data_IF_359396202728
#
_entry.id   IF_359396202728
#
_cell.length_a   1.000
_cell.length_b   1.000
_cell.length_c   1.000
_cell.angle_alpha   90.00
_cell.angle_beta   90.00
_cell.angle_gamma   90.00
#
_symmetry.space_group_name_H-M   'P 1'
#
loop_
_entity.id
_entity.type
_entity.pdbx_description
1 polymer ?
#
# COMPACT_ATOMS: atom_id res chain seq x y z
N UNK A 1 19.64 21.73 33.95
CA UNK A 1 19.30 21.26 32.15
C UNK A 1 18.99 20.43 32.12
N UNK A 2 17.94 19.95 32.06
CA UNK A 2 17.15 19.06 31.44
C UNK A 2 15.54 19.26 30.77
N UNK A 3 16.05 19.68 29.53
CA UNK A 3 15.18 19.66 28.67
C UNK A 3 15.49 18.05 27.38
N UNK A 4 14.24 17.74 27.44
CA UNK A 4 14.12 16.81 26.24
C UNK A 4 13.62 15.62 26.49
N UNK A 5 12.72 15.35 27.38
CA UNK A 5 11.85 14.43 27.10
C UNK A 5 10.22 14.83 25.98
N UNK A 6 10.54 14.77 24.90
CA UNK A 6 9.81 14.71 23.65
C UNK A 6 8.68 14.00 23.99
N UNK A 7 7.16 14.32 24.58
CA UNK A 7 6.11 13.84 25.23
C UNK A 7 5.46 13.40 23.40
N UNK A 8 5.95 11.96 23.52
CA UNK A 8 5.07 11.40 22.33
C UNK A 8 3.67 11.41 22.26
N UNK A 9 3.32 11.19 23.02
CA UNK A 9 1.04 11.74 23.39
C UNK A 9 1.25 12.97 22.97
N UNK A 10 1.83 14.00 23.09
CA UNK A 10 1.02 15.08 23.00
C UNK A 10 1.50 15.61 21.57
N UNK A 11 2.43 14.75 20.28
CA UNK A 11 2.62 14.83 19.30
C UNK A 11 1.21 13.90 18.54
N UNK A 12 0.81 12.51 19.15
CA UNK A 12 -0.41 12.02 18.77
C UNK A 12 -1.78 12.89 18.93
N UNK A 13 -1.64 13.48 20.24
CA UNK A 13 -3.10 14.39 20.51
C UNK A 13 -3.13 15.18 19.30
N UNK A 14 -2.08 15.86 19.17
CA UNK A 14 -2.16 17.50 18.11
C UNK A 14 -2.46 17.01 16.47
N UNK A 15 -1.54 15.62 16.74
CA UNK A 15 -2.14 15.29 14.81
C UNK A 15 -3.29 14.73 15.08
N UNK A 16 -4.16 14.24 16.10
CA UNK A 16 -5.16 13.55 15.52
C UNK A 16 -6.35 14.61 15.50
N UNK A 17 -6.16 15.77 16.74
CA UNK A 17 -6.94 17.18 16.48
C UNK A 17 -6.96 17.80 15.34
N UNK A 18 -5.75 17.88 14.79
CA UNK A 18 -5.42 19.26 13.46
C UNK A 18 -6.46 18.11 12.34
N UNK A 19 -6.20 16.71 12.37
CA UNK A 19 -7.02 16.00 11.18
C UNK A 19 -8.56 16.39 10.79
N UNK A 20 -9.26 16.27 12.44
CA UNK A 20 -10.55 16.48 12.57
C UNK A 20 -11.34 18.04 11.38
N UNK A 21 -10.27 18.58 11.54
CA UNK A 21 -10.62 19.90 10.66
C UNK A 21 -10.37 19.58 9.22
N UNK A 22 -10.32 18.41 8.74
CA UNK A 22 -9.80 18.49 7.29
C UNK A 22 -10.73 17.04 6.81
N UNK A 23 -11.41 16.38 7.53
CA UNK A 23 -12.16 15.10 7.04
C UNK A 23 -13.53 15.51 6.90
N UNK A 24 -14.38 15.22 6.01
CA UNK A 24 -15.89 15.13 5.57
C UNK A 24 -16.29 13.87 6.56
N UNK A 25 -17.60 13.81 6.91
CA UNK A 25 -18.98 12.72 6.07
C UNK A 25 -19.39 12.94 5.49
N UNK A 26 -19.31 12.07 4.24
CA UNK A 26 -20.99 12.08 3.38
C UNK A 26 -22.08 12.14 3.64
N UNK A 27 -22.49 12.42 3.35
CA UNK A 27 -24.45 12.68 3.28
C UNK A 27 -25.02 11.37 3.38
N UNK A 28 -24.35 10.53 2.26
CA UNK A 28 -24.96 9.36 1.50
C UNK A 28 -23.99 8.17 2.47
N UNK A 29 -23.05 8.29 3.43
CA UNK A 29 -23.10 7.55 4.01
C UNK A 29 -23.49 7.60 5.99
N UNK A 30 -24.04 8.35 6.15
CA UNK A 30 -24.98 8.69 7.18
C UNK A 30 -24.34 8.03 8.80
N UNK A 31 -24.87 6.49 7.69
CA UNK A 31 -25.22 5.22 9.15
C UNK A 31 -23.81 4.46 9.03
N UNK A 32 -22.81 4.60 8.37
CA UNK A 32 -21.56 4.17 8.52
C UNK A 32 -20.86 5.02 9.54
N UNK A 33 -19.57 4.17 9.93
CA UNK A 33 -18.78 4.42 10.87
C UNK A 33 -17.56 4.21 10.53
N UNK A 34 -17.07 5.51 9.79
CA UNK A 34 -15.48 5.30 9.43
C UNK A 34 -14.51 4.83 10.52
N UNK A 35 -14.06 4.01 10.15
CA UNK A 35 -12.52 2.65 11.30
C UNK A 35 -11.31 3.84 9.88
N UNK A 36 -10.74 4.87 10.54
CA UNK A 36 -9.15 4.86 10.77
C UNK A 36 -8.11 3.82 10.68
N UNK A 37 -7.87 3.63 10.06
CA UNK A 37 -6.41 2.41 10.07
C UNK A 37 -4.62 3.27 9.96
N UNK A 38 -4.66 3.50 10.78
CA UNK A 38 -3.15 3.04 11.44
C UNK A 38 -2.46 3.38 10.54
N UNK A 39 -1.39 4.84 9.91
CA UNK A 39 -0.35 4.32 8.84
C UNK A 39 0.87 3.85 9.30
N UNK A 40 1.18 2.58 8.58
CA UNK A 40 2.17 1.24 8.68
C UNK A 40 4.11 2.52 8.49
N UNK A 41 3.82 3.35 8.09
CA UNK A 41 5.15 4.17 7.79
C UNK A 41 6.19 3.55 9.06
N UNK A 42 5.87 4.29 10.21
CA UNK A 42 6.54 3.66 11.18
C UNK A 42 7.48 2.81 11.30
N UNK A 43 6.50 1.33 10.77
CA UNK A 43 6.99 0.45 10.56
C UNK A 43 7.90 -0.24 9.45
N UNK A 44 7.94 0.42 8.35
CA UNK A 44 8.53 1.07 6.71
C UNK A 44 9.66 1.35 7.30
N UNK A 45 9.72 2.01 7.83
CA UNK A 45 11.54 2.70 8.41
C UNK A 45 12.32 2.20 8.75
N UNK A 46 12.38 1.11 9.98
CA UNK A 46 13.18 -0.08 10.06
C UNK A 46 13.91 -1.21 8.64
N UNK A 47 12.64 -1.65 8.25
CA UNK A 47 13.35 -2.33 6.98
C UNK A 47 14.20 -1.31 5.44
N UNK A 48 13.75 -0.57 5.75
CA UNK A 48 14.31 0.71 4.78
C UNK A 48 15.81 0.92 5.14
N UNK A 49 15.97 1.04 6.53
CA UNK A 49 17.71 1.65 6.83
C UNK A 49 18.32 0.08 6.59
N UNK A 50 17.83 -0.90 6.94
CA UNK A 50 18.34 -2.37 6.83
C UNK A 50 18.91 -2.53 5.21
N UNK A 51 17.87 -2.27 4.38
CA UNK A 51 17.81 -2.66 2.95
C UNK A 51 18.86 -1.69 2.36
N UNK A 52 19.05 -0.75 2.90
CA UNK A 52 19.77 0.36 2.66
C UNK A 52 21.18 0.36 3.06
N UNK A 53 21.57 -0.32 4.39
CA UNK A 53 23.06 -0.44 4.63
C UNK A 53 23.03 -1.78 3.72
N UNK A 54 22.19 -2.90 3.81
CA UNK A 54 22.64 -4.27 2.82
C UNK A 54 23.17 -3.40 1.45
N UNK A 55 22.74 -2.70 0.64
CA UNK A 55 22.37 -1.92 -0.18
C UNK A 55 24.26 -1.20 -0.54
N UNK A 56 24.45 -0.69 0.27
CA UNK A 56 25.44 0.34 0.85
C UNK A 56 26.87 -0.60 1.20
N UNK A 57 26.80 -1.52 1.66
CA UNK A 57 27.44 -2.74 1.86
C UNK A 57 28.15 -3.33 0.32
N UNK A 58 26.71 -3.87 -0.20
CA UNK A 58 26.99 -4.43 -1.45
C UNK A 58 27.86 -3.18 -2.26
N UNK A 59 27.26 -1.97 -2.82
CA UNK A 59 27.90 -1.22 -3.40
C UNK A 59 29.75 -0.66 -2.72
N UNK A 60 30.26 -1.28 -1.42
CA UNK A 60 31.49 -0.84 -0.87
C UNK A 60 32.25 -2.22 -1.40
N UNK A 61 31.65 -3.42 -1.54
CA UNK A 61 32.06 -4.80 -1.80
C UNK A 61 32.22 -4.93 -3.53
N UNK A 62 31.93 -4.42 -4.17
CA UNK A 62 31.65 -4.11 -5.92
C UNK A 62 32.75 -3.20 -6.19
N UNK A 63 33.11 -1.68 -5.30
CA UNK A 63 33.41 -1.13 -5.93
C UNK A 63 35.06 -1.34 -5.09
N UNK A 64 35.22 -2.16 -4.39
CA UNK A 64 36.56 -2.42 -3.52
C UNK A 64 37.24 -3.25 -4.42
N UNK A 65 38.46 -3.18 -4.81
CA UNK A 65 39.23 -3.86 -5.56
C UNK A 65 39.61 -5.11 -5.22
N UNK A 66 39.71 -6.41 -5.80
CA UNK A 66 40.42 -7.70 -5.86
C UNK A 66 41.47 -7.81 -4.50
N UNK A 67 42.33 -6.60 -4.56
CA UNK A 67 43.36 -6.65 -3.54
C UNK A 67 42.76 -6.83 -1.91
N UNK A 68 41.56 -6.32 -1.97
CA UNK A 68 41.47 -6.36 -0.29
C UNK A 68 40.76 -8.05 -0.46
N UNK A 69 40.25 -8.21 0.88
CA UNK A 69 40.01 -9.77 1.30
C UNK A 69 38.18 -9.53 0.66
N UNK A 70 38.02 -8.67 0.43
CA UNK A 70 36.34 -8.40 0.14
C UNK A 70 36.04 -9.26 -1.29
N UNK A 71 35.20 -10.00 -1.31
CA UNK A 71 34.30 -10.60 -2.73
C UNK A 71 33.51 -9.86 -3.45
N UNK A 72 33.85 -9.52 -4.67
CA UNK A 72 32.83 -8.61 -5.37
C UNK A 72 31.40 -9.54 -5.24
N UNK A 73 31.21 -10.92 -5.67
CA UNK A 73 30.48 -11.40 -5.25
C UNK A 73 29.72 -12.14 -4.29
N UNK A 74 29.63 -11.41 -2.95
CA UNK A 74 29.38 -11.15 -2.09
C UNK A 74 28.71 -9.73 -2.13
N UNK A 75 29.22 -8.79 -2.65
CA UNK A 75 29.00 -7.22 -2.88
C UNK A 75 27.51 -7.79 -4.04
N UNK A 76 27.68 -8.74 -4.92
CA UNK A 76 26.45 -9.05 -6.16
C UNK A 76 25.21 -9.55 -5.19
N UNK A 77 25.70 -10.40 -4.54
CA UNK A 77 24.53 -10.69 -3.12
C UNK A 77 24.04 -9.91 -2.60
N UNK A 78 24.25 -9.14 -2.43
CA UNK A 78 24.02 -7.87 -1.40
C UNK A 78 23.30 -6.53 -2.03
N UNK A 79 23.65 -6.39 -3.38
CA UNK A 79 23.09 -5.25 -4.37
C UNK A 79 22.06 -5.47 -4.46
N UNK A 80 21.60 -7.03 -5.19
CA UNK A 80 20.36 -7.75 -5.19
C UNK A 80 19.47 -8.19 -4.44
N UNK A 81 20.29 -8.54 -2.48
CA UNK A 81 18.97 -8.88 -1.72
C UNK A 81 18.60 -7.01 -0.89
N UNK A 82 19.39 -5.90 -1.10
CA UNK A 82 19.07 -4.86 -0.61
C UNK A 82 18.02 -4.68 -0.90
N UNK A 83 17.13 -4.36 -2.47
CA UNK A 83 16.03 -4.05 -3.18
C UNK A 83 14.84 -5.47 -2.53
N UNK A 84 15.11 -6.50 -2.72
CA UNK A 84 14.44 -8.05 -2.27
C UNK A 84 13.71 -7.76 -1.03
N UNK A 85 15.03 -7.52 0.23
CA UNK A 85 14.09 -7.09 1.29
C UNK A 85 13.52 -6.02 1.58
N UNK A 86 13.76 -4.91 1.29
CA UNK A 86 12.47 -3.61 1.13
C UNK A 86 10.95 -3.92 0.15
N UNK A 87 11.14 -4.83 -0.81
CA UNK A 87 10.03 -5.39 -1.47
C UNK A 87 8.97 -6.51 -0.35
N UNK A 88 9.72 -7.46 0.26
CA UNK A 88 9.18 -8.50 0.91
C UNK A 88 8.78 -7.76 2.27
N UNK A 89 9.47 -6.48 2.55
CA UNK A 89 8.69 -6.11 3.90
C UNK A 89 7.57 -5.08 3.76
N UNK A 90 7.80 -5.09 2.51
CA UNK A 90 6.33 -3.98 2.10
C UNK A 90 5.55 -5.25 2.34
N UNK A 91 5.31 -5.96 1.23
CA UNK A 91 3.93 -7.90 1.51
C UNK A 91 3.95 -7.80 3.05
N UNK A 92 4.93 -7.95 3.52
CA UNK A 92 4.83 -8.57 4.81
C UNK A 92 4.22 -7.33 6.03
N UNK A 93 4.56 -6.07 5.89
CA UNK A 93 3.42 -5.10 6.82
C UNK A 93 2.68 -4.68 6.19
N UNK A 94 1.96 -5.43 4.76
CA UNK A 94 1.00 -4.49 4.40
C UNK A 94 0.04 -6.25 4.52
N UNK A 95 0.00 -7.52 5.08
CA UNK A 95 -0.32 -8.15 6.00
C UNK A 95 -0.72 -7.90 7.28
N UNK A 96 -0.19 -7.18 8.41
CA UNK A 96 -0.36 -6.58 9.75
C UNK A 96 -1.58 -5.30 9.19
N UNK A 97 -2.43 -5.00 8.54
CA UNK A 97 -3.41 -4.62 8.40
C UNK A 97 -4.86 -4.70 8.88
N UNK A 98 -5.34 -3.92 9.30
CA UNK A 98 -6.43 -4.01 9.70
C UNK A 98 -7.18 -4.18 8.54
N UNK A 99 -7.59 -5.36 7.63
CA UNK A 99 -7.93 -6.17 6.58
C UNK A 99 -6.76 -5.98 5.29
N UNK A 100 -6.02 -7.06 5.72
CA UNK A 100 -4.89 -7.06 4.50
C UNK A 100 -5.54 -7.48 3.22
N UNK A 101 -4.80 -6.96 1.88
CA UNK A 101 -5.20 -7.41 0.86
C UNK A 101 -3.53 -7.71 -0.02
N UNK A 102 -2.68 -8.42 0.65
CA UNK A 102 -1.14 -8.62 -0.11
C UNK A 102 -1.07 -8.92 -1.57
N UNK A 103 -2.34 -9.75 -2.24
CA UNK A 103 -2.71 -9.54 -3.54
C UNK A 103 -2.34 -8.59 -4.06
N UNK A 104 -3.20 -7.23 -3.78
CA UNK A 104 -3.17 -6.17 -4.38
C UNK A 104 -2.02 -5.29 -4.21
N UNK A 105 -1.24 -5.49 -2.84
CA UNK A 105 0.10 -5.04 -2.88
C UNK A 105 0.78 -5.53 -3.67
N UNK A 106 1.22 -6.90 -4.31
CA UNK A 106 1.89 -7.46 -4.89
C UNK A 106 1.53 -6.90 -6.25
N UNK A 107 0.42 -6.97 -6.37
CA UNK A 107 -0.13 -6.61 -7.94
C UNK A 107 0.48 -5.52 -8.07
N UNK A 108 0.45 -4.12 -7.21
CA UNK A 108 0.78 -2.46 -6.98
C UNK A 108 1.94 -2.89 -7.34
N UNK A 109 2.73 -3.44 -6.63
CA UNK A 109 4.11 -3.46 -6.56
C UNK A 109 4.60 -3.87 -7.93
N UNK A 110 4.29 -5.02 -8.56
CA UNK A 110 4.65 -5.45 -9.35
C UNK A 110 4.21 -4.05 -10.76
N UNK A 111 3.49 -4.15 -10.77
CA UNK A 111 2.91 -3.13 -11.87
C UNK A 111 3.48 -2.02 -11.99
N UNK A 112 3.90 -1.25 -10.63
CA UNK A 112 4.39 0.18 -11.04
C UNK A 112 6.04 -0.17 -10.77
N UNK A 113 6.75 -1.34 -10.60
CA UNK A 113 8.05 -1.31 -10.86
C UNK A 113 8.45 -1.47 -12.12
N UNK A 114 9.10 -0.91 -12.52
CA UNK A 114 9.80 -0.95 -14.06
C UNK A 114 10.69 -2.71 -14.29
N UNK A 115 10.00 -3.79 -14.50
CA UNK A 115 10.19 -5.26 -14.64
C UNK A 115 11.74 -5.37 -15.55
N UNK A 116 11.94 -4.38 -16.23
CA UNK A 116 13.28 -4.50 -16.97
C UNK A 116 14.05 -4.60 -16.35
N UNK A 117 14.60 -3.49 -14.53
CA UNK A 117 15.34 -3.61 -13.72
C UNK A 117 15.58 -4.56 -13.48
N UNK A 118 14.37 -5.59 -13.01
CA UNK A 118 14.47 -6.53 -12.00
C UNK A 118 15.00 -7.59 -13.07
N UNK A 119 14.80 -7.92 -14.08
CA UNK A 119 14.98 -8.77 -15.47
C UNK A 119 16.58 -8.63 -15.86
N UNK A 120 17.25 -7.37 -15.98
CA UNK A 120 18.42 -7.22 -15.80
C UNK A 120 19.53 -6.96 -14.31
N UNK A 121 19.14 -6.84 -13.37
CA UNK A 121 19.55 -6.75 -12.08
C UNK A 121 19.51 -9.07 -11.69
N UNK A 122 18.61 -9.33 -12.17
CA UNK A 122 18.67 -11.08 -12.12
C UNK A 122 19.39 -11.75 -13.28
N UNK A 123 19.93 -11.15 -14.39
CA UNK A 123 20.64 -11.73 -15.54
C UNK A 123 22.27 -11.42 -14.89
N UNK A 124 22.28 -9.71 -14.82
CA UNK A 124 23.99 -9.70 -14.16
C UNK A 124 23.96 -10.54 -12.91
N UNK A 125 23.28 -10.74 -12.30
CA UNK A 125 23.24 -12.16 -10.97
C UNK A 125 23.74 -13.05 -11.81
N UNK A 126 22.77 -13.50 -12.58
CA UNK A 126 23.28 -14.85 -13.08
C UNK A 126 25.06 -15.22 -13.96
N UNK A 127 25.07 -13.83 -14.61
CA UNK A 127 26.18 -13.81 -15.67
C UNK A 127 27.42 -14.00 -14.55
N UNK A 128 27.37 -13.06 -13.38
CA UNK A 128 28.13 -12.63 -12.16
C UNK A 128 28.92 -14.06 -11.23
N UNK A 129 27.42 -15.09 -10.83
CA UNK A 129 28.03 -16.09 -10.51
C UNK A 129 28.51 -17.62 -11.52
N UNK A 130 27.61 -17.18 -12.33
CA UNK A 130 28.16 -18.31 -13.66
C UNK A 130 29.75 -18.02 -14.35
N UNK A 131 30.00 -17.18 -14.69
CA UNK A 131 31.01 -16.62 -15.46
C UNK A 131 32.24 -15.99 -14.95
N UNK A 132 31.99 -15.67 -13.49
CA UNK A 132 32.69 -14.68 -12.83
C UNK A 132 33.72 -13.51 -13.34
N UNK A 133 33.19 -12.84 -14.05
CA UNK A 133 34.14 -11.78 -14.35
C UNK A 133 35.33 -11.05 -13.79
N UNK A 134 36.36 -11.03 -14.49
CA UNK A 134 37.53 -10.26 -13.49
C UNK A 134 37.32 -8.62 -14.11
N UNK A 135 36.31 -7.57 -14.57
CA UNK A 135 36.14 -6.38 -15.18
C UNK A 135 35.55 -5.84 -13.87
N UNK A 136 36.11 -4.87 -13.32
CA UNK A 136 35.46 -4.04 -12.51
C UNK A 136 34.41 -3.38 -12.86
N UNK A 137 34.32 -3.19 -13.97
CA UNK A 137 33.32 -2.52 -15.12
C UNK A 137 31.95 -3.14 -15.02
N UNK A 138 32.20 -4.53 -14.85
CA UNK A 138 30.82 -5.40 -14.44
C UNK A 138 30.21 -5.34 -12.98
N UNK A 139 31.42 -5.56 -12.30
CA UNK A 139 30.84 -5.23 -11.05
C UNK A 139 29.96 -3.83 -10.61
N UNK A 140 30.68 -2.92 -11.28
CA UNK A 140 29.47 -1.50 -11.47
C UNK A 140 28.77 -1.52 -12.00
N UNK A 141 28.35 -1.92 -13.02
CA UNK A 141 27.15 -2.11 -14.00
C UNK A 141 26.34 -2.37 -12.74
N UNK A 142 26.23 -3.24 -11.92
CA UNK A 142 25.36 -4.07 -10.98
C UNK A 142 24.54 -3.28 -10.48
N UNK A 143 25.45 -2.39 -10.15
CA UNK A 143 24.99 -1.18 -8.81
C UNK A 143 23.64 -0.37 -9.22
N UNK A 144 23.94 0.27 -10.75
CA UNK A 144 22.49 0.92 -11.25
C UNK A 144 21.09 0.10 -11.37
N UNK A 145 20.91 -1.13 -11.75
CA UNK A 145 19.73 -1.78 -11.76
C UNK A 145 18.99 -1.57 -10.46
N UNK A 146 19.85 -2.56 -9.47
CA UNK A 146 19.73 -2.54 -8.00
C UNK A 146 18.77 -1.27 -7.21
N UNK A 147 19.87 0.05 -7.43
CA UNK A 147 19.64 1.61 -6.81
C UNK A 147 18.20 1.72 -7.54
N UNK A 148 17.96 1.61 -8.85
CA UNK A 148 16.88 2.10 -9.46
C UNK A 148 15.66 1.28 -9.06
N UNK A 149 15.64 0.24 -8.92
CA UNK A 149 14.39 -0.73 -8.16
C UNK A 149 14.18 -0.51 -6.55
N UNK A 150 15.48 -0.71 -5.86
CA UNK A 150 15.48 -0.12 -4.48
C UNK A 150 14.48 1.31 -4.26
N UNK A 151 14.75 2.53 -5.15
CA UNK A 151 14.07 3.73 -5.36
C UNK A 151 13.01 3.74 -5.82
N UNK A 152 12.47 2.76 -6.41
CA UNK A 152 11.20 2.73 -7.02
C UNK A 152 10.17 1.48 -6.17
N UNK A 153 10.81 0.68 -5.26
CA UNK A 153 9.82 0.17 -3.94
C UNK A 153 9.77 1.00 -2.17
N UNK A 154 11.21 1.59 -2.46
CA UNK A 154 10.64 2.96 -1.88
C UNK A 154 10.12 3.69 -1.81
N UNK A 155 10.03 4.23 -2.76
CA UNK A 155 8.48 5.45 -3.39
C UNK A 155 6.84 4.56 -3.40
N UNK A 156 6.96 3.30 -3.87
CA UNK A 156 5.86 2.62 -3.22
C UNK A 156 5.58 2.58 -1.88
N UNK A 157 6.57 2.00 -1.12
CA UNK A 157 6.07 1.42 0.07
C UNK A 157 5.72 2.86 1.01
N UNK A 158 7.05 3.85 0.87
CA UNK A 158 6.30 5.47 1.29
C UNK A 158 4.70 5.66 0.84
N UNK A 159 4.72 6.05 -0.39
CA UNK A 159 3.30 5.87 -0.75
C UNK A 159 2.00 5.68 -0.12
N UNK A 160 2.29 4.46 -0.21
CA UNK A 160 1.55 3.05 0.33
C UNK A 160 0.69 3.15 1.58
N UNK A 161 2.03 3.05 2.41
CA UNK A 161 2.43 3.38 3.86
C UNK A 161 1.88 4.80 4.51
N UNK A 162 1.97 5.47 3.93
CA UNK A 162 1.94 7.60 4.24
C UNK A 162 0.46 7.84 4.14
N UNK A 163 -0.33 7.15 2.98
CA UNK A 163 -1.52 7.71 2.48
C UNK A 163 -2.55 6.91 3.89
N UNK A 164 -3.54 8.64 3.73
CA UNK A 164 -4.67 7.97 4.93
C UNK A 164 -5.43 7.07 4.42
N UNK A 165 -5.52 6.48 4.96
CA UNK A 165 -6.40 5.06 4.77
C UNK A 165 -7.84 4.77 5.96
N UNK A 166 -8.60 4.48 5.47
CA UNK A 166 -9.89 4.26 6.35
C UNK A 166 -10.88 3.15 5.93
N UNK A 167 -11.24 2.19 6.33
CA UNK A 167 -13.14 1.36 6.17
C UNK A 167 -14.08 2.55 6.73
N UNK A 168 -14.84 2.46 5.67
CA UNK A 168 -16.53 2.31 6.70
C UNK A 168 -16.96 1.56 7.01
N UNK A 169 -17.29 1.07 7.57
CA UNK A 169 -18.16 0.06 8.51
C UNK A 169 -19.77 -0.01 8.98
N UNK A 170 -20.31 -0.71 8.70
CA UNK A 170 -21.96 -0.66 9.30
C UNK A 170 -21.92 -2.01 9.58
N UNK A 171 -23.35 -2.14 10.50
CA UNK A 171 -23.48 -3.62 11.17
C UNK A 171 -24.87 -4.01 10.53
N UNK A 172 -24.88 -4.92 9.76
CA UNK A 172 -26.07 -5.87 9.48
C UNK A 172 -26.49 -6.92 9.99
N UNK A 173 -27.48 -7.17 9.14
CA UNK A 173 -28.24 -8.26 9.71
C UNK A 173 -28.12 -9.77 8.34
N UNK A 174 -27.52 -10.97 8.83
CA UNK A 174 -26.95 -11.87 7.42
C UNK A 174 -28.02 -12.28 7.44
N UNK A 175 -29.41 -12.54 7.82
CA UNK A 175 -30.84 -13.06 7.62
C UNK A 175 -30.96 -13.27 6.31
N UNK A 176 -31.22 -12.09 5.68
CA UNK A 176 -32.25 -11.07 4.55
C UNK A 176 -31.08 -11.05 3.51
N UNK A 177 -31.36 -11.33 2.12
CA UNK A 177 -30.88 -11.28 1.23
C UNK A 177 -30.33 -9.87 0.50
N UNK A 178 -28.56 -9.75 -0.01
CA UNK A 178 -28.46 -8.59 -0.80
C UNK A 178 -29.46 -8.24 -1.33
N UNK A 179 -29.77 -6.60 -1.61
CA UNK A 179 -30.60 -6.19 -3.14
C UNK A 179 -29.72 -5.88 -4.27
N UNK A 180 -28.89 -7.08 -4.91
CA UNK A 180 -28.11 -7.48 -5.98
C UNK A 180 -28.98 -7.07 -7.41
N UNK A 181 -29.69 -6.79 -7.65
CA UNK A 181 -30.20 -5.95 -8.88
C UNK A 181 -30.07 -4.53 -8.78
N UNK A 182 -30.68 -4.11 -7.44
CA UNK A 182 -30.81 -2.84 -7.02
C UNK A 182 -29.27 -2.15 -7.08
N UNK A 183 -28.23 -2.63 -6.39
CA UNK A 183 -26.86 -2.28 -6.96
C UNK A 183 -26.16 -2.63 -8.42
N UNK A 184 -26.81 -3.81 -9.03
CA UNK A 184 -26.33 -3.75 -10.66
C UNK A 184 -26.85 -2.80 -11.19
N UNK A 185 -27.77 -2.14 -11.35
CA UNK A 185 -28.55 -0.69 -11.72
C UNK A 185 -28.07 0.09 -11.27
N UNK A 186 -27.46 0.77 -10.47
CA UNK A 186 -26.89 1.40 -9.86
C UNK A 186 -25.33 1.94 -10.28
N UNK A 187 -24.87 0.43 -11.18
CA UNK A 187 -23.45 0.69 -11.40
C UNK A 187 -22.48 -0.37 -10.64
N UNK A 188 -23.07 -1.08 -9.75
CA UNK A 188 -22.16 -2.00 -9.14
C UNK A 188 -21.61 -3.16 -9.95
N UNK A 189 -20.27 -3.67 -10.04
CA UNK A 189 -20.41 -5.05 -10.96
C UNK A 189 -20.45 -6.28 -9.44
N UNK A 190 -21.48 -7.04 -9.17
CA UNK A 190 -21.16 -7.96 -8.37
C UNK A 190 -20.09 -8.86 -8.22
N UNK A 191 -19.34 -9.32 -7.52
CA UNK A 191 -18.52 -10.64 -7.40
C UNK A 191 -18.84 -11.49 -6.45
N UNK A 192 -19.62 -11.42 -6.00
CA UNK A 192 -19.82 -12.92 -4.84
C UNK A 192 -20.77 -14.01 -5.54
N UNK A 193 -20.67 -15.00 -5.51
CA UNK A 193 -21.60 -16.26 -6.38
C UNK A 193 -22.99 -16.29 -5.30
N UNK A 194 -22.71 -15.19 -3.87
CA UNK A 194 -23.63 -15.95 -3.04
C UNK A 194 -24.64 -13.94 -2.90
N UNK A 195 -26.01 -14.51 -2.14
CA UNK A 195 -26.66 -13.52 -1.86
C UNK A 195 -26.59 -12.80 -0.64
N UNK A 196 -25.49 -13.98 0.55
CA UNK A 196 -25.23 -13.68 2.09
C UNK A 196 -24.10 -14.09 1.87
N UNK A 197 -23.10 -13.10 1.19
CA UNK A 197 -21.65 -13.21 1.72
C UNK A 197 -21.01 -13.00 2.66
N UNK A 198 -20.30 -13.77 2.68
CA UNK A 198 -19.41 -13.76 4.54
C UNK A 198 -18.13 -13.91 4.22
N UNK A 199 -17.33 -12.60 4.49
CA UNK A 199 -15.69 -12.45 4.82
C UNK A 199 -15.29 -12.45 3.37
N UNK A 200 -16.04 -11.82 2.95
CA UNK A 200 -15.24 -11.92 1.02
C UNK A 200 -16.18 -10.58 0.77
N UNK A 201 -16.00 -10.23 -0.47
CA UNK A 201 -15.85 -9.23 -1.79
C UNK A 201 -17.51 -9.52 -2.06
N UNK A 202 -17.85 -8.58 -2.14
CA UNK A 202 -19.77 -8.51 -2.51
C UNK A 202 -19.41 -8.09 -3.95
N UNK A 203 -19.32 -6.58 -4.18
CA UNK A 203 -19.07 -5.89 -5.48
C UNK A 203 -18.34 -4.79 -5.63
N UNK A 204 -18.16 -4.34 -6.61
CA UNK A 204 -17.09 -3.34 -6.67
C UNK A 204 -17.57 -2.48 -7.83
N UNK A 205 -17.31 -0.85 -7.54
CA UNK A 205 -17.38 0.28 -8.51
C UNK A 205 -15.76 0.44 -9.15
N UNK A 206 -15.46 0.27 -10.45
CA UNK A 206 -14.56 0.27 -10.93
C UNK A 206 -14.31 1.71 -11.95
N UNK A 207 -13.73 2.86 -11.96
CA UNK A 207 -13.39 3.75 -13.03
C UNK A 207 -11.86 3.88 -13.32
N UNK A 208 -11.33 4.43 -14.14
CA UNK A 208 -10.39 4.23 -14.72
C UNK A 208 -8.96 4.39 -13.57
N UNK A 209 -8.90 4.92 -12.64
CA UNK A 209 -7.76 5.46 -11.72
C UNK A 209 -8.28 4.62 -10.32
N UNK A 210 -9.66 4.31 -9.46
CA UNK A 210 -9.73 4.03 -8.62
C UNK A 210 -10.85 2.73 -8.12
N UNK A 211 -11.18 2.36 -7.72
CA UNK A 211 -11.91 1.14 -7.32
C UNK A 211 -12.67 1.35 -6.09
N UNK A 212 -14.21 1.33 -6.11
CA UNK A 212 -14.74 1.18 -4.64
C UNK A 212 -15.00 -0.58 -4.41
N UNK A 213 -14.60 -0.77 -3.62
CA UNK A 213 -15.23 -2.02 -2.74
C UNK A 213 -16.15 -2.27 -1.34
N UNK A 214 -17.27 -2.90 -1.84
CA UNK A 214 -17.97 -3.39 -1.28
C UNK A 214 -17.42 -4.73 -0.34
N UNK A 215 -17.41 -5.13 1.05
CA UNK A 215 -17.11 -6.52 1.05
C UNK A 215 -17.86 -6.54 2.85
N UNK A 216 -17.82 -7.71 3.03
CA UNK A 216 -18.44 -8.49 4.23
C UNK A 216 -17.39 -9.16 5.06
N UNK A 217 -17.65 -9.07 6.09
CA UNK A 217 -16.88 -9.31 7.50
C UNK A 217 -17.50 -9.60 8.60
N UNK A 218 -17.14 -10.90 9.16
CA UNK A 218 -17.67 -11.28 10.90
C UNK A 218 -16.69 -10.70 11.57
N UNK A 219 -17.16 -10.07 12.94
CA UNK A 219 -15.94 -9.75 13.67
C UNK A 219 -16.82 -10.33 15.39
N UNK A 220 -16.47 -11.19 15.73
CA UNK A 220 -16.87 -12.15 16.94
C UNK A 220 -18.58 -12.81 16.34
N UNK A 221 -19.65 -11.63 17.04
CA UNK A 221 -20.93 -12.33 16.88
C UNK A 221 -21.15 -11.56 16.44
N UNK A 222 -21.02 -10.02 15.52
CA UNK A 222 -21.86 -9.05 14.88
C UNK A 222 -21.25 -9.42 12.82
N UNK A 223 -21.94 -8.90 12.14
CA UNK A 223 -21.93 -8.72 10.61
C UNK A 223 -21.69 -7.63 10.36
N UNK A 224 -20.63 -7.37 9.24
CA UNK A 224 -19.97 -6.27 8.77
C UNK A 224 -20.49 -5.99 7.44
N UNK A 225 -20.65 -4.61 6.84
CA UNK A 225 -20.36 -4.55 5.32
C UNK A 225 -19.19 -3.39 5.74
N UNK A 226 -17.95 -3.78 4.81
CA UNK A 226 -17.22 -2.65 4.44
C UNK A 226 -16.96 -2.18 3.47
N UNK A 227 -16.93 -0.30 3.24
CA UNK A 227 -16.75 0.33 2.13
C UNK A 227 -15.00 0.59 2.20
N UNK A 228 -14.52 0.07 1.08
CA UNK A 228 -13.06 0.50 0.89
C UNK A 228 -12.42 1.12 -0.67
N UNK A 229 -11.88 2.63 -0.23
CA UNK A 229 -11.68 3.18 -1.60
C UNK A 229 -10.15 2.95 -2.09
N UNK A 230 -10.14 2.30 -3.07
CA UNK A 230 -8.71 1.64 -4.00
C UNK A 230 -8.31 2.43 -5.01
N UNK A 231 -6.90 3.06 -5.27
CA UNK A 231 -6.36 4.06 -5.93
C UNK A 231 -5.77 2.55 -6.95
N UNK A 232 -5.28 3.11 -8.10
CA UNK A 232 -5.00 2.24 -8.80
C UNK A 232 -3.55 2.29 -8.17
N UNK A 233 -3.03 0.90 -8.53
CA UNK A 233 -1.56 0.42 -7.62
C UNK A 233 -2.11 -0.59 -6.60
N UNK A 234 -3.05 -0.68 -6.13
CA UNK A 234 -3.63 -1.28 -4.90
C UNK A 234 -3.39 -0.63 -3.59
N UNK A 235 -3.26 1.19 -4.10
CA UNK A 235 -3.41 1.37 -2.57
C UNK A 235 -4.61 1.84 -2.27
N UNK A 236 -4.57 1.31 -0.28
CA UNK A 236 -6.00 2.04 0.08
C UNK A 236 -6.34 3.65 0.44
N UNK A 237 -6.96 4.37 0.69
CA UNK A 237 -7.02 5.55 0.79
C UNK A 237 -8.36 5.96 1.42
N UNK A 238 -8.44 6.92 2.03
CA UNK A 238 -9.59 7.77 2.62
C UNK A 238 -9.88 8.90 1.84
N UNK A 239 -11.25 8.85 0.83
CA UNK A 239 -11.62 9.65 -0.03
C UNK A 239 -12.51 11.04 0.38
N UNK A 240 -12.03 10.93 1.67
CA UNK A 240 -13.25 12.19 2.90
C UNK A 240 -11.70 12.79 3.36
N UNK A 241 -10.99 12.26 3.32
CA UNK A 241 -9.81 13.28 4.11
C UNK A 241 -9.42 14.47 2.61
N UNK A 242 -9.06 16.20 3.20
CA UNK A 242 -8.72 16.90 2.23
C UNK A 242 -7.65 16.37 1.25
N UNK A 243 -6.49 16.32 0.15
CA UNK A 243 -6.21 16.16 -0.75
C UNK A 243 -4.19 16.90 -0.28
N UNK A 244 -4.84 17.81 0.65
CA UNK A 244 -3.78 18.12 1.62
C UNK A 244 -3.02 17.31 2.31
N UNK A 245 -3.74 16.83 2.95
CA UNK A 245 -3.52 15.67 3.89
C UNK A 245 -3.15 14.67 3.33
N UNK A 246 -4.00 13.59 2.44
CA UNK A 246 -3.44 13.06 1.22
C UNK A 246 -1.59 12.91 0.67
N UNK A 247 -1.36 13.91 1.15
CA UNK A 247 0.43 14.09 1.09
C UNK A 247 1.28 12.79 1.30
N UNK A 248 1.73 12.75 0.24
CA UNK A 248 2.47 11.36 0.14
C UNK A 248 4.22 11.53 1.26
N UNK A 249 4.75 10.67 2.05
CA UNK A 249 5.58 10.83 2.87
C UNK A 249 7.14 11.32 1.95
N UNK A 250 6.54 11.32 0.59
CA UNK A 250 8.37 11.80 -0.60
C UNK A 250 7.40 12.66 -1.43
N UNK A 251 6.66 13.51 -1.81
CA UNK A 251 5.91 13.86 -2.91
C UNK A 251 6.85 14.02 -4.28
N UNK A 252 7.99 14.41 -4.10
CA UNK A 252 8.76 14.77 -4.99
C UNK A 252 9.21 13.60 -5.95
N UNK A 253 9.57 12.68 -5.49
CA UNK A 253 10.30 11.23 -6.19
C UNK A 253 8.92 10.34 -6.10
N UNK A 254 7.46 10.52 -5.32
CA UNK A 254 6.44 9.83 -5.90
C UNK A 254 5.94 10.43 -6.83
N UNK A 255 5.80 11.84 -7.23
CA UNK A 255 5.22 12.65 -8.76
C UNK A 255 6.49 12.30 -9.83
N UNK A 256 7.61 12.23 -9.80
CA UNK A 256 8.55 11.77 -10.76
C UNK A 256 8.54 10.35 -11.06
N UNK A 257 7.86 9.54 -10.33
CA UNK A 257 7.99 7.90 -10.43
C UNK A 257 6.31 8.23 -10.90
N UNK A 258 5.88 9.45 -11.27
CA UNK A 258 4.35 9.12 -11.70
C UNK A 258 3.24 8.40 -10.63
N UNK A 259 3.21 8.57 -9.55
CA UNK A 259 2.13 8.16 -8.56
C UNK A 259 1.36 9.46 -8.24
N UNK A 260 0.16 9.47 -8.90
CA UNK A 260 -0.62 10.50 -8.75
C UNK A 260 -2.18 9.91 -7.64
N UNK A 261 -2.52 11.03 -7.19
CA UNK A 261 -4.19 10.36 -6.65
C UNK A 261 -5.00 11.06 -7.40
N UNK A 262 -5.96 10.04 -7.64
CA UNK A 262 -7.15 10.26 -8.54
C UNK A 262 -8.06 10.92 -7.29
N UNK A 263 -9.26 11.64 -7.98
CA UNK A 263 -10.11 12.67 -7.31
C UNK A 263 -11.31 11.63 -7.32
N UNK A 264 -12.10 11.80 -5.60
CA UNK A 264 -12.67 11.03 -5.86
C UNK A 264 -14.34 11.06 -6.08
N UNK A 265 -14.55 10.64 -7.29
CA UNK A 265 -15.86 10.46 -7.50
C UNK A 265 -17.01 9.83 -6.76
N UNK A 266 -17.94 10.87 -6.46
CA UNK A 266 -19.31 10.38 -5.44
C UNK A 266 -20.11 9.57 -5.81
N UNK A 267 -20.41 10.20 -7.70
CA UNK A 267 -21.11 8.79 -7.85
C UNK A 267 -20.56 7.22 -7.94
N UNK A 268 -19.34 7.12 -7.21
CA UNK A 268 -19.03 5.70 -6.94
C UNK A 268 -20.05 5.23 -5.58
N UNK A 269 -20.96 5.99 -4.77
CA UNK A 269 -21.29 5.88 -3.45
C UNK A 269 -23.00 5.20 -3.69
N UNK A 270 -23.08 5.44 -5.29
CA UNK A 270 -24.52 5.68 -5.85
C UNK A 270 -25.23 3.98 -5.70
N UNK A 271 -26.26 3.91 -4.98
CA UNK A 271 -26.59 2.34 -4.42
C UNK A 271 -26.65 1.97 -3.11
N UNK A 272 -25.31 2.55 -2.08
CA UNK A 272 -25.59 2.41 -0.95
C UNK A 272 -26.72 2.49 -0.59
N UNK A 273 -27.31 3.42 -0.91
CA UNK A 273 -28.33 3.92 0.12
C UNK A 273 -29.54 2.74 0.35
N UNK A 274 -29.60 2.12 -0.66
CA UNK A 274 -30.03 0.71 -0.51
C UNK A 274 -30.00 -0.57 0.61
N UNK A 275 -28.41 -0.32 0.50
CA UNK A 275 -27.98 -1.27 1.67
C UNK A 275 -28.65 -0.44 3.38
N UNK A 276 -28.57 0.44 3.58
CA UNK A 276 -28.87 1.36 3.98
C UNK A 276 -30.42 0.93 4.50
N UNK A 277 -31.30 1.23 3.68
CA UNK A 277 -32.74 1.04 3.58
C UNK A 277 -33.39 -0.17 4.12
N UNK A 278 -32.47 -1.35 3.56
CA UNK A 278 -32.57 -2.76 3.52
C UNK A 278 -32.45 -3.11 4.89
N UNK A 279 -31.35 -2.71 5.69
CA UNK A 279 -30.89 -3.51 6.55
C UNK A 279 -30.28 -2.88 8.09
N UNK A 280 -30.47 -1.31 7.96
CA UNK A 280 -30.31 -0.33 8.90
C UNK A 280 -31.58 -0.29 9.33
N UNK A 281 -31.99 -0.62 10.27
CA UNK A 281 -33.19 -0.67 10.79
C UNK A 281 -33.22 0.66 11.80
N UNK A 282 -34.13 1.64 11.09
CA UNK A 282 -34.67 2.96 12.14
C UNK A 282 -35.30 2.67 13.48
#
# INVERSE_FOLDING_TARGET
>A
MNDSEINLESIEKKSTYHLEKYEFHPHDLKFWHRKRLEPLLKKLLYPTCWSLLILGIGILFTLLDHRTNFSEFIGAILLFTGPLVLGLSIIYISNYHDNPRPHLVMYGLVINTRMIWLFISIGLLCIGIVFKPANTMFWNLMIIPNVILWIEWLAFGSFYFSSPSAIWIVHYDPSKNLPMDKLSESGWKWASESLKPLNTVIAYKKNKESTMELSSFKDDNSYYFSLEWWQKGGIRQDPFVEKEIRGLAIPSLTQFLGYNLSEFDVNSLRGIEYLEKYYIKK
#
